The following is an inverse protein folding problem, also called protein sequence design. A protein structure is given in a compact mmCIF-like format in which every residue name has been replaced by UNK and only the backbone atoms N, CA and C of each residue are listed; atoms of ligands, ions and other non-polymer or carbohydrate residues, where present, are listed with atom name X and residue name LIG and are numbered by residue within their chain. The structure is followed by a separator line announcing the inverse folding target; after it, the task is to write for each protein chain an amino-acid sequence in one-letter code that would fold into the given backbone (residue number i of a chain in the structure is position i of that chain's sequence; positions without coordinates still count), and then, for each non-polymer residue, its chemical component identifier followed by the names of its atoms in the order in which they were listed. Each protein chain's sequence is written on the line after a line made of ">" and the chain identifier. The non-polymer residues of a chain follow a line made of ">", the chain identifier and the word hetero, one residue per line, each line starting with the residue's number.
data_IF_359546326282
#
_entry.id   IF_359546326282
#
_cell.length_a   1.000
_cell.length_b   1.000
_cell.length_c   1.000
_cell.angle_alpha   90.00
_cell.angle_beta   90.00
_cell.angle_gamma   90.00
#
_symmetry.space_group_name_H-M   'P 1'
#
loop_
_entity.id
_entity.type
_entity.pdbx_description
1 polymer ?
#
# COMPACT_ATOMS: atom_id res chain seq x y z
N UNK A 1 -1.04 -58.80 51.36
CA UNK A 1 -0.91 -57.93 51.03
C UNK A 1 -0.80 -57.58 49.68
N UNK A 2 -2.11 -57.69 48.86
CA UNK A 2 -2.15 -57.79 47.41
C UNK A 2 -2.35 -56.32 46.60
N UNK A 3 -1.26 -56.13 45.95
CA UNK A 3 -2.05 -54.16 45.50
C UNK A 3 -2.35 -54.55 44.04
N UNK A 4 -2.96 -53.96 43.96
CA UNK A 4 -4.30 -54.09 42.90
C UNK A 4 -3.38 -52.46 42.07
N UNK A 5 -2.82 -52.53 40.87
CA UNK A 5 -2.37 -51.30 40.16
C UNK A 5 -3.64 -51.57 39.38
N UNK A 6 -4.55 -49.83 39.22
CA UNK A 6 -5.88 -49.81 38.40
C UNK A 6 -4.37 -48.94 37.16
N UNK A 7 -5.27 -49.31 36.03
CA UNK A 7 -4.82 -48.77 35.11
C UNK A 7 -5.63 -47.95 34.84
N UNK A 8 -5.38 -46.27 34.82
CA UNK A 8 -6.69 -45.61 34.38
C UNK A 8 -6.44 -44.95 33.13
N UNK A 9 -7.06 -45.79 31.89
CA UNK A 9 -7.56 -45.50 30.94
C UNK A 9 -8.42 -44.20 30.83
N UNK A 10 -7.22 -43.16 30.63
CA UNK A 10 -8.12 -41.87 30.34
C UNK A 10 -8.28 -41.41 28.94
N UNK A 11 -9.43 -41.58 28.42
CA UNK A 11 -10.30 -41.36 27.56
C UNK A 11 -10.48 -40.00 27.06
N UNK A 12 -9.32 -39.47 26.33
CA UNK A 12 -9.01 -38.13 25.82
C UNK A 12 -10.55 -38.24 25.03
N UNK A 13 -11.30 -37.55 25.26
CA UNK A 13 -12.93 -36.87 24.30
C UNK A 13 -12.43 -35.80 23.91
N UNK A 14 -11.00 -35.99 22.82
CA UNK A 14 -11.22 -35.52 21.84
C UNK A 14 -12.22 -35.00 21.14
N UNK A 15 -13.19 -33.86 21.12
CA UNK A 15 -14.21 -33.62 20.02
C UNK A 15 -13.39 -32.92 19.14
N UNK A 16 -12.94 -33.39 18.00
CA UNK A 16 -12.66 -32.70 16.49
C UNK A 16 -14.04 -31.91 16.72
N UNK A 17 -13.35 -29.94 16.12
CA UNK A 17 -14.39 -29.43 16.20
C UNK A 17 -15.02 -29.75 14.73
N UNK A 18 -15.99 -29.87 14.87
CA UNK A 18 -17.43 -29.93 13.98
C UNK A 18 -17.47 -28.80 12.94
N UNK A 19 -15.85 -28.60 12.62
CA UNK A 19 -16.15 -27.47 11.24
C UNK A 19 -16.67 -28.03 10.11
N UNK A 20 -17.67 -27.62 9.59
CA UNK A 20 -18.52 -27.74 7.93
C UNK A 20 -17.35 -28.05 7.03
N UNK A 21 -17.25 -29.58 7.03
CA UNK A 21 -16.54 -29.96 6.07
C UNK A 21 -16.94 -29.58 4.76
N UNK A 22 -16.02 -29.53 4.01
CA UNK A 22 -16.20 -29.04 2.64
C UNK A 22 -16.02 -29.84 1.72
N UNK A 23 -17.53 -30.44 1.45
CA UNK A 23 -18.05 -31.34 0.49
C UNK A 23 -17.83 -30.85 -1.23
N UNK A 24 -17.09 -31.90 -1.57
CA UNK A 24 -17.24 -31.74 -3.60
C UNK A 24 -18.41 -32.82 -3.82
N UNK A 25 -19.43 -32.36 -4.21
CA UNK A 25 -20.52 -33.32 -5.10
C UNK A 25 -19.44 -33.70 -6.71
N UNK A 26 -19.46 -35.00 -6.52
CA UNK A 26 -19.16 -35.81 -7.57
C UNK A 26 -20.56 -36.66 -8.14
N UNK A 27 -20.79 -36.84 -9.40
CA UNK A 27 -21.13 -37.54 -9.67
C UNK A 27 -20.96 -38.48 -11.21
N UNK A 28 -21.42 -39.69 -11.18
CA UNK A 28 -20.80 -40.43 -12.58
C UNK A 28 -21.74 -41.73 -13.03
N UNK A 29 -21.62 -42.09 -13.50
CA UNK A 29 -22.30 -43.28 -14.18
C UNK A 29 -21.07 -44.49 -14.54
N UNK A 30 -21.11 -45.80 -13.58
CA UNK A 30 -20.07 -46.87 -13.85
C UNK A 30 -20.55 -47.91 -14.92
N UNK A 31 -20.12 -48.55 -15.97
CA UNK A 31 -20.77 -49.33 -17.01
C UNK A 31 -20.28 -50.42 -17.03
N UNK A 32 -20.63 -51.83 -16.99
CA UNK A 32 -19.19 -52.85 -16.61
C UNK A 32 -19.40 -53.37 -18.27
N UNK A 33 -18.02 -54.12 -18.71
CA UNK A 33 -17.63 -54.29 -20.14
C UNK A 33 -18.69 -55.36 -20.16
N UNK A 34 -19.08 -56.44 -19.52
CA UNK A 34 -20.31 -57.45 -20.11
C UNK A 34 -21.11 -57.00 -20.21
N UNK A 35 -21.80 -57.25 -21.36
CA UNK A 35 -23.01 -56.77 -21.89
C UNK A 35 -24.48 -57.66 -20.73
N UNK A 36 -25.61 -56.79 -20.07
CA UNK A 36 -26.16 -57.24 -19.29
C UNK A 36 -25.72 -57.20 -17.67
N UNK A 37 -24.85 -56.71 -17.12
CA UNK A 37 -24.86 -56.80 -15.80
C UNK A 37 -25.16 -55.22 -15.65
N UNK A 38 -26.03 -54.86 -14.36
CA UNK A 38 -26.48 -53.42 -13.95
C UNK A 38 -25.40 -53.46 -12.41
N UNK A 39 -24.50 -52.69 -12.37
CA UNK A 39 -23.98 -52.32 -10.97
C UNK A 39 -24.98 -51.68 -10.08
N UNK A 40 -25.31 -52.32 -8.78
CA UNK A 40 -26.53 -52.01 -7.96
C UNK A 40 -26.20 -52.59 -6.85
N UNK A 41 -26.23 -51.76 -5.82
CA UNK A 41 -25.73 -51.72 -4.05
C UNK A 41 -24.76 -50.78 -4.27
N UNK A 42 -23.98 -51.36 -2.82
CA UNK A 42 -22.71 -50.34 -2.38
C UNK A 42 -21.92 -51.10 -2.73
N UNK A 43 -20.90 -50.28 -3.10
CA UNK A 43 -19.54 -50.59 -3.36
C UNK A 43 -18.31 -49.54 -3.22
N UNK A 44 -17.23 -49.96 -2.66
CA UNK A 44 -16.34 -49.06 -2.51
C UNK A 44 -15.61 -48.66 -3.33
N UNK A 45 -15.74 -47.32 -3.60
CA UNK A 45 -14.73 -46.16 -4.56
C UNK A 45 -14.36 -45.55 -4.24
N UNK A 46 -12.37 -45.36 -4.73
CA UNK A 46 -11.39 -44.68 -4.27
C UNK A 46 -11.52 -43.29 -5.67
N UNK A 47 -11.38 -42.15 -4.82
CA UNK A 47 -11.39 -41.21 -5.60
C UNK A 47 -9.97 -40.34 -5.30
N UNK A 48 -9.17 -40.17 -6.42
CA UNK A 48 -8.29 -39.17 -6.27
C UNK A 48 -8.49 -37.84 -7.08
N UNK A 49 -7.23 -37.05 -6.48
CA UNK A 49 -7.09 -35.86 -6.70
C UNK A 49 -5.50 -35.66 -7.35
N UNK A 50 -5.51 -34.87 -8.87
CA UNK A 50 -4.44 -35.24 -9.50
C UNK A 50 -3.67 -33.48 -9.96
N UNK A 51 -2.90 -33.16 -10.32
CA UNK A 51 -2.58 -31.66 -10.54
C UNK A 51 -2.39 -32.66 -12.04
N UNK A 52 -1.90 -33.23 -12.88
CA UNK A 52 -1.97 -33.87 -14.13
C UNK A 52 -3.11 -34.33 -14.75
N UNK A 53 -3.31 -34.28 -15.70
CA UNK A 53 -4.94 -35.52 -16.78
C UNK A 53 -4.55 -37.03 -16.93
N UNK A 54 -3.16 -37.14 -16.90
CA UNK A 54 -2.54 -38.49 -16.93
C UNK A 54 -1.38 -38.38 -15.99
N UNK A 55 -0.84 -40.04 -15.50
CA UNK A 55 0.31 -40.49 -14.78
C UNK A 55 0.42 -39.27 -13.22
N UNK A 56 1.22 -38.76 -12.90
CA UNK A 56 1.15 -38.37 -11.91
C UNK A 56 1.35 -39.08 -10.63
N UNK A 57 1.53 -38.67 -9.06
CA UNK A 57 0.75 -38.91 -8.07
C UNK A 57 0.11 -38.39 -7.38
N UNK A 58 -1.32 -38.99 -6.66
CA UNK A 58 -2.05 -38.63 -6.02
C UNK A 58 -2.26 -37.39 -5.05
N UNK A 59 -2.46 -35.74 -5.50
CA UNK A 59 -1.82 -34.64 -4.23
C UNK A 59 -3.57 -35.80 -2.96
N UNK A 60 -4.38 -36.51 -3.20
CA UNK A 60 -5.32 -36.77 -2.09
C UNK A 60 -6.42 -37.66 -2.21
N UNK A 61 -6.30 -38.80 -1.63
CA UNK A 61 -7.32 -39.87 -1.76
C UNK A 61 -8.21 -39.76 -0.40
N UNK A 62 -9.45 -40.33 -0.90
CA UNK A 62 -10.10 -40.96 -0.62
C UNK A 62 -10.93 -42.19 -0.64
N UNK A 63 -11.21 -43.21 0.07
CA UNK A 63 -11.86 -44.86 -0.37
C UNK A 63 -13.16 -44.39 0.77
N UNK A 64 -14.47 -44.99 0.09
CA UNK A 64 -15.59 -44.51 1.05
C UNK A 64 -16.72 -45.44 0.13
N UNK A 65 -17.64 -46.21 0.91
CA UNK A 65 -18.70 -47.15 0.16
C UNK A 65 -19.32 -45.95 -0.59
N UNK A 66 -20.12 -46.26 -1.70
CA UNK A 66 -20.71 -45.11 -2.49
C UNK A 66 -21.55 -46.47 -3.06
N UNK A 67 -23.14 -45.68 -2.82
CA UNK A 67 -24.43 -46.43 -3.57
C UNK A 67 -24.45 -46.27 -5.15
N UNK A 68 -24.62 -47.67 -5.44
CA UNK A 68 -24.77 -47.31 -6.79
C UNK A 68 -26.39 -47.61 -7.49
N UNK A 69 -27.07 -46.94 -8.13
CA UNK A 69 -28.30 -47.44 -8.83
C UNK A 69 -27.97 -47.40 -10.28
N UNK A 70 -28.29 -48.69 -10.59
CA UNK A 70 -28.24 -48.90 -12.60
C UNK A 70 -26.75 -48.19 -13.14
N UNK A 71 -25.67 -48.04 -12.02
CA UNK A 71 -24.38 -48.24 -12.49
C UNK A 71 -24.43 -46.56 -11.95
N UNK A 72 -25.41 -45.83 -11.88
CA UNK A 72 -24.96 -43.99 -11.21
C UNK A 72 -24.81 -43.83 -9.94
N UNK A 73 -23.68 -43.10 -9.55
CA UNK A 73 -23.69 -42.61 -8.26
C UNK A 73 -23.66 -41.29 -7.85
N UNK A 74 -24.14 -40.50 -6.77
CA UNK A 74 -23.46 -39.37 -6.36
C UNK A 74 -22.54 -39.78 -5.06
N UNK A 75 -21.63 -39.06 -5.22
CA UNK A 75 -20.83 -39.33 -3.57
C UNK A 75 -19.95 -37.81 -3.47
N UNK A 76 -19.60 -37.77 -2.12
CA UNK A 76 -19.43 -36.00 -2.01
C UNK A 76 -18.04 -36.21 -1.40
N UNK A 77 -17.10 -35.70 -2.11
CA UNK A 77 -15.84 -35.94 -1.70
C UNK A 77 -15.45 -34.99 -0.58
N UNK A 78 -14.59 -35.20 0.62
CA UNK A 78 -14.35 -34.41 1.82
C UNK A 78 -15.44 -35.33 2.79
N UNK A 79 -15.85 -36.72 2.50
CA UNK A 79 -16.37 -37.40 3.70
C UNK A 79 -16.17 -38.20 4.46
N UNK A 80 -15.07 -38.51 3.77
CA UNK A 80 -14.05 -39.52 4.68
C UNK A 80 -12.64 -39.32 4.92
N UNK A 81 -12.19 -38.57 3.67
CA UNK A 81 -11.13 -37.74 4.04
C UNK A 81 -11.22 -35.79 3.76
N UNK A 82 -10.98 -35.30 4.88
CA UNK A 82 -10.97 -33.77 4.55
C UNK A 82 -10.21 -33.21 3.47
N UNK A 83 -11.12 -32.87 3.18
CA UNK A 83 -10.49 -31.97 1.90
C UNK A 83 -10.15 -30.40 2.12
N UNK A 84 -8.88 -30.17 1.75
CA UNK A 84 -8.22 -29.02 2.28
C UNK A 84 -8.28 -27.91 1.27
N UNK A 85 -9.05 -27.10 1.32
CA UNK A 85 -9.02 -25.85 0.50
C UNK A 85 -7.89 -25.33 0.05
N UNK A 86 -6.42 -25.66 0.12
CA UNK A 86 -5.47 -25.18 -0.42
C UNK A 86 -5.53 -26.21 -1.50
N UNK A 87 -5.68 -27.37 -1.81
CA UNK A 87 -5.50 -28.51 -3.41
C UNK A 87 -6.49 -27.51 -4.03
N UNK A 88 -7.06 -26.60 -4.16
CA UNK A 88 -7.89 -26.09 -5.21
C UNK A 88 -7.05 -24.41 -5.59
N UNK A 89 -5.38 -24.73 -5.70
CA UNK A 89 -4.94 -23.61 -6.24
C UNK A 89 -4.69 -23.86 -7.60
N UNK A 90 -4.19 -24.89 -8.32
CA UNK A 90 -3.94 -25.38 -9.26
C UNK A 90 -4.88 -26.00 -9.86
N UNK A 91 -5.00 -26.00 -11.62
CA UNK A 91 -5.70 -26.92 -12.15
C UNK A 91 -5.90 -28.50 -11.56
N UNK A 92 -7.04 -29.04 -11.15
CA UNK A 92 -7.18 -30.62 -10.32
C UNK A 92 -7.83 -31.44 -11.58
N UNK A 93 -7.54 -32.93 -11.81
CA UNK A 93 -8.24 -33.95 -12.28
C UNK A 93 -8.60 -35.05 -11.02
N UNK A 94 -9.73 -35.10 -11.24
CA UNK A 94 -10.35 -36.61 -10.62
C UNK A 94 -10.66 -37.60 -11.19
N UNK A 95 -9.66 -38.36 -10.58
CA UNK A 95 -9.65 -40.11 -10.77
C UNK A 95 -10.69 -40.70 -9.91
N UNK A 96 -11.46 -41.16 -10.33
CA UNK A 96 -11.97 -42.85 -10.06
C UNK A 96 -11.27 -43.84 -10.24
N UNK A 97 -11.06 -44.70 -9.38
CA UNK A 97 -10.95 -46.10 -8.97
C UNK A 97 -12.45 -46.97 -8.33
N UNK A 98 -12.53 -47.95 -9.38
CA UNK A 98 -13.18 -49.46 -9.18
C UNK A 98 -12.39 -50.62 -9.31
N UNK A 99 -12.29 -51.63 -8.33
CA UNK A 99 -11.81 -52.87 -7.81
C UNK A 99 -9.98 -52.90 -8.27
N UNK A 100 -9.61 -51.69 -8.31
CA UNK A 100 -8.25 -51.11 -7.95
C UNK A 100 -7.57 -50.75 -10.04
N UNK A 101 -8.34 -50.80 -10.36
CA UNK A 101 -8.37 -49.92 -11.64
C UNK A 101 -8.72 -48.67 -12.15
N UNK A 102 -7.99 -47.72 -12.24
CA UNK A 102 -8.50 -46.44 -12.54
C UNK A 102 -9.27 -45.99 -14.17
N UNK A 103 -10.09 -45.45 -13.87
CA UNK A 103 -11.01 -45.12 -15.14
C UNK A 103 -10.23 -43.46 -15.55
N UNK A 104 -9.90 -43.65 -16.94
CA UNK A 104 -9.29 -42.77 -17.69
C UNK A 104 -10.33 -42.45 -18.90
N UNK A 105 -10.08 -41.12 -19.28
CA UNK A 105 -9.33 -40.11 -19.40
C UNK A 105 -9.51 -39.45 -17.46
N UNK A 106 -9.12 -38.79 -16.78
CA UNK A 106 -9.00 -38.35 -15.68
C UNK A 106 -10.34 -37.13 -15.94
N UNK A 107 -11.49 -36.76 -14.71
CA UNK A 107 -11.99 -35.35 -15.45
C UNK A 107 -11.66 -34.00 -14.81
N UNK A 108 -11.15 -33.03 -15.67
CA UNK A 108 -10.67 -32.04 -15.24
C UNK A 108 -12.20 -31.29 -14.15
N UNK A 109 -11.54 -30.81 -12.90
CA UNK A 109 -12.65 -30.04 -12.05
C UNK A 109 -12.45 -28.75 -12.63
N UNK A 110 -13.72 -28.16 -12.69
CA UNK A 110 -14.18 -27.11 -13.15
C UNK A 110 -14.43 -25.98 -11.80
N UNK A 111 -14.96 -25.03 -12.24
CA UNK A 111 -15.21 -23.59 -11.56
C UNK A 111 -16.05 -24.05 -10.15
N UNK A 112 -16.78 -24.58 -9.94
CA UNK A 112 -17.83 -25.02 -8.90
C UNK A 112 -16.48 -25.26 -7.86
N UNK A 113 -15.78 -26.26 -7.75
CA UNK A 113 -14.38 -26.47 -6.87
C UNK A 113 -13.69 -25.63 -6.26
N UNK A 114 -13.71 -24.90 -7.62
CA UNK A 114 -12.49 -23.60 -6.95
C UNK A 114 -12.97 -22.54 -6.07
N UNK A 115 -14.50 -22.26 -6.42
CA UNK A 115 -14.97 -21.18 -5.02
C UNK A 115 -15.10 -21.75 -3.85
N UNK A 116 -14.22 -23.12 -3.17
CA UNK A 116 -13.88 -22.75 -1.69
C UNK A 116 -12.30 -22.44 -1.64
N UNK A 117 -11.52 -21.84 -2.64
CA UNK A 117 -10.82 -20.63 -2.53
C UNK A 117 -11.05 -19.58 -2.06
N UNK A 118 -12.54 -18.98 -1.88
CA UNK A 118 -12.96 -18.17 -1.43
C UNK A 118 -12.96 -18.21 -0.05
N UNK A 119 -13.74 -18.78 -0.16
CA UNK A 119 -14.57 -19.64 1.79
C UNK A 119 -13.02 -20.00 2.30
N UNK A 120 -11.94 -20.34 2.36
CA UNK A 120 -10.31 -20.53 2.34
C UNK A 120 -9.60 -19.37 2.92
N UNK A 121 -10.48 -17.75 2.47
CA UNK A 121 -9.30 -16.55 2.72
C UNK A 121 -10.38 -16.20 4.30
N UNK A 122 -11.48 -16.96 4.32
CA UNK A 122 -11.90 -16.72 5.95
C UNK A 122 -11.24 -17.71 6.77
N UNK A 123 -11.37 -18.96 6.36
CA UNK A 123 -10.46 -20.34 7.23
C UNK A 123 -8.97 -19.53 7.44
N UNK A 124 -8.31 -18.93 6.71
CA UNK A 124 -7.42 -18.39 7.32
C UNK A 124 -7.50 -17.34 8.25
N UNK A 125 -8.38 -16.77 8.35
CA UNK A 125 -8.22 -15.97 10.16
C UNK A 125 -8.87 -17.06 11.10
N UNK A 126 -9.75 -18.05 10.62
CA UNK A 126 -9.88 -19.11 11.77
C UNK A 126 -8.42 -19.79 12.38
N UNK A 127 -7.54 -20.05 11.47
CA UNK A 127 -6.61 -20.70 11.62
C UNK A 127 -5.49 -19.64 12.32
N UNK A 128 -5.11 -18.44 11.95
CA UNK A 128 -4.19 -17.47 12.23
C UNK A 128 -4.63 -16.39 12.88
N UNK A 129 -5.87 -16.34 13.47
CA UNK A 129 -6.44 -15.15 13.85
C UNK A 129 -6.19 -14.35 13.29
N UNK A 130 -5.61 -14.10 12.53
CA UNK A 130 -5.33 -12.88 11.32
C UNK A 130 -5.87 -12.69 9.63
N UNK A 131 -6.21 -11.49 9.82
CA UNK A 131 -6.66 -10.98 8.47
C UNK A 131 -5.58 -10.18 7.96
N UNK A 132 -5.68 -10.64 5.92
CA UNK A 132 -4.41 -9.96 4.82
C UNK A 132 -3.71 -10.53 4.93
N UNK A 133 -2.75 -10.11 4.21
CA UNK A 133 -1.02 -10.76 3.77
C UNK A 133 0.11 -10.11 4.35
N UNK A 134 1.11 -10.57 4.87
CA UNK A 134 1.73 -10.12 5.52
C UNK A 134 2.61 -9.32 4.37
N UNK A 135 2.68 -7.72 5.22
CA UNK A 135 3.12 -6.46 4.82
C UNK A 135 2.24 -5.89 4.05
N UNK A 136 0.93 -5.92 4.21
CA UNK A 136 -0.58 -5.28 3.82
C UNK A 136 -0.49 -4.17 4.70
N UNK A 137 -0.56 -3.41 4.27
CA UNK A 137 -1.43 -1.75 4.62
C UNK A 137 -2.72 -1.60 4.95
N UNK A 138 -3.11 -1.10 6.03
CA UNK A 138 -4.67 -0.71 6.43
C UNK A 138 -4.38 0.79 6.58
N UNK A 139 -5.57 1.42 6.14
CA UNK A 139 -5.92 2.63 6.74
C UNK A 139 -7.12 2.33 6.89
N UNK A 140 -7.68 2.97 9.07
CA UNK A 140 -8.68 2.62 9.76
C UNK A 140 -8.81 4.19 10.03
N UNK A 141 -10.45 3.76 10.84
CA UNK A 141 -10.74 5.10 11.96
C UNK A 141 -10.50 4.65 13.14
N UNK A 142 -10.34 2.77 13.33
CA UNK A 142 -10.53 2.62 14.55
C UNK A 142 -8.71 2.64 15.22
N UNK A 143 -9.38 2.96 16.80
CA UNK A 143 -8.19 2.66 17.37
C UNK A 143 -7.29 1.24 17.74
N UNK A 144 -5.97 1.18 17.67
CA UNK A 144 -5.24 0.00 17.79
C UNK A 144 -6.07 -1.27 18.49
N UNK A 145 -6.97 -1.00 19.99
CA UNK A 145 -7.44 -2.17 20.50
C UNK A 145 -8.62 -2.99 19.49
N UNK A 146 -9.41 -1.65 19.41
CA UNK A 146 -10.88 -2.41 18.23
C UNK A 146 -10.24 -2.88 17.16
N UNK A 147 -8.86 -2.06 16.53
CA UNK A 147 -8.79 -2.66 15.31
C UNK A 147 -8.22 -4.25 15.14
N UNK A 148 -7.64 -4.47 16.23
CA UNK A 148 -6.97 -5.69 16.93
C UNK A 148 -8.58 -6.73 17.18
N UNK A 149 -9.25 -6.60 17.58
CA UNK A 149 -10.32 -7.27 17.72
C UNK A 149 -11.07 -7.95 16.44
N UNK A 150 -11.08 -7.05 14.83
CA UNK A 150 -11.41 -7.07 14.07
C UNK A 150 -10.71 -7.72 13.11
N UNK A 151 -9.16 -7.77 13.06
CA UNK A 151 -8.12 -7.60 12.06
C UNK A 151 -7.41 -9.04 12.84
N UNK A 152 -7.25 -9.18 13.76
CA UNK A 152 -5.79 -10.04 14.45
C UNK A 152 -4.73 -9.06 15.13
N UNK A 153 -3.99 -9.82 16.25
CA UNK A 153 -3.10 -9.01 17.20
C UNK A 153 -1.49 -9.36 16.43
N UNK A 154 -1.83 -9.78 15.10
CA UNK A 154 -0.58 -9.79 13.97
C UNK A 154 0.05 -8.50 12.92
N UNK A 155 -1.37 -7.38 13.26
CA UNK A 155 -1.46 -5.85 13.43
C UNK A 155 -0.31 -5.08 13.91
N UNK A 156 0.46 -4.24 13.91
CA UNK A 156 0.97 -3.66 13.99
C UNK A 156 0.45 -1.86 13.72
N UNK A 157 0.44 -1.02 14.48
CA UNK A 157 0.00 0.56 14.36
C UNK A 157 1.66 0.88 13.95
N UNK A 158 1.75 1.65 12.98
CA UNK A 158 2.74 2.17 12.13
C UNK A 158 3.12 3.46 13.04
N UNK A 159 3.94 3.30 13.46
CA UNK A 159 4.72 4.28 15.01
C UNK A 159 6.12 4.39 14.97
N UNK A 160 6.35 3.67 14.60
CA UNK A 160 8.05 3.59 14.16
C UNK A 160 8.69 2.28 15.33
N UNK A 161 7.84 1.01 15.76
CA UNK A 161 8.31 0.67 16.81
C UNK A 161 8.98 -0.77 16.00
N UNK A 162 10.20 -1.44 17.02
CA UNK A 162 10.27 -2.61 16.85
C UNK A 162 9.94 -3.39 16.35
N UNK A 163 9.42 -4.50 15.22
CA UNK A 163 9.26 -5.86 15.10
C UNK A 163 9.84 -6.84 15.98
N UNK A 164 9.48 -8.47 16.17
CA UNK A 164 10.11 -9.19 16.36
C UNK A 164 11.13 -9.87 14.90
N UNK A 165 12.14 -9.93 15.20
CA UNK A 165 13.26 -10.41 13.98
C UNK A 165 13.08 -11.90 12.86
N UNK A 166 12.31 -12.67 13.99
CA UNK A 166 11.81 -13.90 13.19
C UNK A 166 9.99 -13.98 12.97
N UNK A 167 9.69 -12.59 13.38
CA UNK A 167 8.14 -12.47 12.20
C UNK A 167 8.06 -12.42 10.61
N UNK A 168 7.22 -13.33 10.47
CA UNK A 168 7.59 -13.35 8.68
C UNK A 168 8.11 -12.06 8.09
N UNK A 169 7.16 -10.84 8.39
CA UNK A 169 7.58 -9.44 7.57
C UNK A 169 8.87 -8.89 8.04
N UNK A 170 9.84 -9.24 8.96
CA UNK A 170 11.13 -9.39 9.20
C UNK A 170 12.15 -10.39 8.63
N UNK A 171 11.53 -11.09 8.19
CA UNK A 171 12.36 -12.31 7.24
C UNK A 171 12.42 -12.19 5.97
N UNK A 172 11.07 -11.55 5.47
CA UNK A 172 10.73 -11.87 3.93
C UNK A 172 11.55 -10.28 3.93
N UNK A 173 11.03 -8.64 4.58
CA UNK A 173 11.71 -7.45 4.01
C UNK A 173 13.10 -7.11 4.29
N UNK A 174 13.34 -7.92 5.33
CA UNK A 174 14.77 -6.97 6.26
C UNK A 174 14.17 -6.48 6.63
N UNK A 175 12.95 -5.73 6.93
CA UNK A 175 12.47 -4.48 7.87
C UNK A 175 13.28 -5.45 9.75
N UNK A 176 12.90 -4.13 10.10
CA UNK A 176 13.48 -4.52 11.58
C UNK A 176 12.37 -3.60 12.84
N UNK A 177 11.66 -2.66 12.31
CA UNK A 177 10.79 -2.04 12.84
C UNK A 177 9.55 -1.96 11.75
N UNK A 178 8.31 -1.74 12.16
CA UNK A 178 7.13 -0.72 11.01
C UNK A 178 7.38 0.92 11.18
N UNK A 179 7.66 1.01 9.53
CA UNK A 179 7.62 2.66 9.72
C UNK A 179 7.06 3.42 10.47
N UNK A 180 6.96 4.68 10.42
CA UNK A 180 6.14 5.87 11.52
C UNK A 180 5.64 6.41 10.42
N UNK A 181 4.19 6.07 10.16
CA UNK A 181 3.16 7.28 9.35
C UNK A 181 2.60 8.40 9.39
N UNK A 182 2.83 8.47 10.97
CA UNK A 182 2.42 9.90 11.15
C UNK A 182 2.76 11.34 10.52
N UNK A 183 1.63 11.71 10.55
CA UNK A 183 2.00 13.18 9.08
C UNK A 183 2.86 12.32 8.58
N UNK A 184 2.86 11.47 7.69
CA UNK A 184 3.56 11.55 6.23
C UNK A 184 2.46 11.09 4.93
N UNK A 185 3.19 11.75 4.10
CA UNK A 185 2.66 10.98 2.49
C UNK A 185 2.97 9.74 2.14
N UNK A 186 2.29 9.00 1.39
CA UNK A 186 2.43 7.44 0.87
C UNK A 186 2.83 8.04 -0.37
N UNK A 187 3.54 7.40 -1.04
CA UNK A 187 4.12 7.49 -2.37
C UNK A 187 4.67 6.13 -2.49
N UNK A 188 4.52 6.12 -4.38
CA UNK A 188 4.80 4.82 -4.74
C UNK A 188 6.65 4.60 -5.08
N UNK A 189 6.69 2.96 -4.55
CA UNK A 189 8.17 3.08 -4.44
C UNK A 189 8.69 2.53 -6.05
N UNK A 190 9.40 2.96 -6.50
CA UNK A 190 9.95 3.27 -7.57
C UNK A 190 11.28 1.96 -7.54
N UNK A 191 11.22 1.10 -7.98
CA UNK A 191 11.78 -0.02 -7.66
C UNK A 191 12.67 -0.26 -9.32
N UNK A 192 12.88 0.50 -10.17
CA UNK A 192 13.33 0.40 -11.35
C UNK A 192 14.65 1.68 -11.16
N UNK A 193 16.04 0.83 -11.98
CA UNK A 193 17.66 1.15 -12.26
C UNK A 193 17.36 2.49 -13.13
N UNK A 194 18.17 3.25 -13.45
CA UNK A 194 18.47 4.21 -14.46
C UNK A 194 18.02 4.26 -15.57
N UNK A 195 18.59 3.00 -15.94
CA UNK A 195 18.40 2.69 -17.57
C UNK A 195 17.22 2.12 -17.81
N UNK A 196 16.10 1.91 -16.92
CA UNK A 196 14.71 1.27 -17.61
C UNK A 196 13.86 2.31 -17.12
N UNK A 197 14.57 3.85 -17.30
CA UNK A 197 13.03 5.15 -17.24
C UNK A 197 12.60 5.33 -15.95
N UNK A 198 13.70 5.12 -14.86
CA UNK A 198 13.10 5.31 -13.17
C UNK A 198 12.31 6.80 -13.14
N UNK A 199 11.31 7.44 -12.53
CA UNK A 199 10.57 8.65 -12.46
C UNK A 199 10.61 8.70 -10.91
N UNK A 200 10.98 8.37 -10.12
CA UNK A 200 11.42 8.52 -8.77
C UNK A 200 12.79 8.64 -9.00
N UNK A 201 13.35 10.05 -8.41
CA UNK A 201 14.65 10.22 -8.44
C UNK A 201 15.32 9.77 -6.60
N UNK A 202 14.63 9.90 -6.25
CA UNK A 202 14.99 9.45 -4.59
C UNK A 202 14.90 7.97 -4.50
N UNK A 203 13.95 7.32 -4.87
CA UNK A 203 13.83 5.75 -5.00
C UNK A 203 14.64 4.82 -5.88
N UNK A 204 15.14 3.58 -5.33
CA UNK A 204 15.83 3.28 -6.25
C UNK A 204 15.50 1.16 -5.66
N UNK A 205 15.76 0.41 -6.34
CA UNK A 205 16.46 -0.91 -6.10
C UNK A 205 16.92 -0.94 -4.93
N UNK A 206 18.17 0.00 -4.52
CA UNK A 206 18.92 0.00 -3.52
C UNK A 206 18.35 0.81 -2.19
N UNK A 207 17.19 1.24 -2.63
CA UNK A 207 16.15 2.29 -1.11
C UNK A 207 15.81 1.06 -0.54
N UNK A 208 15.75 0.36 0.48
CA UNK A 208 14.51 -0.29 1.36
C UNK A 208 13.18 0.20 1.61
N UNK A 209 12.44 -0.28 1.17
CA UNK A 209 10.59 0.03 0.55
C UNK A 209 10.37 0.11 2.78
N UNK A 210 9.68 1.75 2.65
CA UNK A 210 9.23 1.92 4.01
C UNK A 210 9.81 2.76 4.62
N UNK A 211 11.23 2.94 4.00
CA UNK A 211 12.30 4.40 4.47
C UNK A 211 11.42 5.73 4.74
N UNK A 212 12.08 6.36 4.77
CA UNK A 212 11.24 8.32 5.24
C UNK A 212 12.06 8.55 4.01
N UNK A 213 11.61 9.75 3.47
CA UNK A 213 11.87 10.78 3.01
C UNK A 213 11.93 12.03 3.01
N UNK A 214 12.91 12.85 3.51
CA UNK A 214 12.47 14.19 3.86
C UNK A 214 11.55 15.29 2.89
N UNK A 215 11.13 16.27 3.46
CA UNK A 215 10.34 17.39 2.48
C UNK A 215 11.65 17.99 1.91
N UNK A 216 11.56 17.95 0.33
CA UNK A 216 12.50 19.21 -0.32
C UNK A 216 11.91 20.03 -1.73
N UNK A 217 12.29 21.62 -0.96
CA UNK A 217 11.90 21.74 -2.12
C UNK A 217 12.67 22.57 -3.13
N UNK A 218 12.85 22.53 -4.74
CA UNK A 218 13.72 23.04 -5.26
C UNK A 218 13.99 24.46 -5.30
N UNK A 219 15.40 24.46 -5.44
CA UNK A 219 15.37 25.91 -5.44
C UNK A 219 14.60 26.42 -7.02
N UNK A 220 14.31 28.05 -6.88
CA UNK A 220 14.01 28.31 -8.01
C UNK A 220 14.09 29.70 -7.74
N UNK A 221 13.77 30.85 -9.04
CA UNK A 221 13.95 32.03 -8.90
C UNK A 221 12.82 32.56 -9.34
N UNK A 222 12.50 33.93 -8.59
CA UNK A 222 10.88 34.59 -9.07
C UNK A 222 11.38 35.57 -9.83
N UNK A 223 10.87 36.15 -10.96
CA UNK A 223 10.82 37.01 -11.69
C UNK A 223 9.76 38.05 -11.25
N UNK A 224 10.28 39.18 -10.97
CA UNK A 224 9.81 40.93 -10.43
C UNK A 224 9.70 41.74 -11.69
N UNK A 225 8.26 41.92 -12.29
CA UNK A 225 8.49 42.77 -13.29
C UNK A 225 8.01 44.04 -12.65
N UNK A 226 9.22 45.01 -13.29
CA UNK A 226 8.99 46.37 -12.84
C UNK A 226 9.00 47.46 -14.19
N UNK A 227 7.44 47.79 -14.03
CA UNK A 227 7.17 48.42 -15.33
C UNK A 227 8.09 49.85 -15.39
N UNK A 228 8.58 50.39 -14.75
CA UNK A 228 9.43 51.27 -14.62
C UNK A 228 9.02 52.58 -13.73
N UNK A 229 9.55 52.85 -13.34
CA UNK A 229 9.32 54.31 -12.25
C UNK A 229 10.00 55.46 -12.48
N UNK A 230 9.81 56.59 -12.34
CA UNK A 230 10.49 57.24 -12.78
C UNK A 230 10.86 58.55 -10.49
N UNK A 231 12.74 58.63 -10.39
CA UNK A 231 12.88 59.12 -9.37
C UNK A 231 12.47 61.24 -9.49
N UNK A 232 12.17 61.67 -8.50
CA UNK A 232 12.14 62.86 -8.19
C UNK A 232 12.92 63.79 -6.98
N UNK A 233 13.93 64.31 -7.64
CA UNK A 233 14.90 65.22 -6.35
C UNK A 233 14.40 66.60 -6.31
N UNK A 234 14.59 66.72 -4.84
CA UNK A 234 14.44 68.00 -4.93
C UNK A 234 15.76 68.79 -4.53
N UNK A 235 16.06 69.86 -4.95
CA UNK A 235 17.03 70.79 -4.35
C UNK A 235 16.95 71.54 -3.34
N UNK A 236 17.70 71.08 -2.15
CA UNK A 236 17.64 71.93 -0.63
C UNK A 236 18.47 73.36 -1.20
N UNK A 237 18.10 73.99 -1.89
CA UNK A 237 19.24 75.59 -1.47
C UNK A 237 18.54 76.06 0.35
N UNK A 238 19.89 75.91 0.39
CA UNK A 238 20.07 76.86 1.94
C UNK A 238 20.10 78.11 1.39
N UNK A 239 19.42 78.80 1.85
CA UNK A 239 19.63 80.09 2.14
C UNK A 239 19.28 80.64 3.23
N UNK A 240 21.04 80.68 4.23
CA UNK A 240 21.09 81.34 5.12
C UNK A 240 21.02 82.58 5.05
N UNK A 241 19.67 83.08 5.65
CA UNK A 241 19.29 84.00 6.21
C UNK A 241 19.72 84.20 8.32
N UNK A 242 20.95 84.43 8.49
CA UNK A 242 21.28 84.73 9.96
C UNK A 242 20.84 86.32 10.03
N UNK A 243 19.78 86.32 10.46
CA UNK A 243 19.48 87.56 11.26
C UNK A 243 20.61 88.05 12.19
N UNK A 244 21.45 88.93 12.19
CA UNK A 244 22.45 89.91 13.12
C UNK A 244 21.32 90.92 12.74
N UNK A 245 20.97 91.38 13.80
CA UNK A 245 20.34 92.84 13.94
C UNK A 245 21.45 93.73 14.01
N UNK A 246 21.82 94.22 12.69
CA UNK A 246 22.99 95.54 12.90
C UNK A 246 21.99 97.01 12.28
N UNK A 247 21.91 97.78 12.41
CA UNK A 247 20.95 98.71 11.63
C UNK A 247 21.04 98.93 9.38
N UNK A 248 20.73 98.35 8.89
CA UNK A 248 20.62 98.95 7.63
C UNK A 248 20.96 100.13 6.61
N UNK A 249 21.86 99.34 5.83
CA UNK A 249 22.22 100.65 4.69
C UNK A 249 22.01 99.75 3.25
N UNK A 250 21.31 99.86 2.78
CA UNK A 250 20.91 98.97 1.52
C UNK A 250 21.76 99.73 0.25
N UNK A 251 22.68 99.17 -0.16
CA UNK A 251 22.91 99.67 -2.03
C UNK A 251 22.62 98.92 -2.38
N UNK A 252 20.99 99.63 -3.61
CA UNK A 252 21.22 99.21 -5.01
C UNK A 252 22.39 99.69 -5.85
N UNK A 253 22.08 98.80 -7.15
CA UNK A 253 22.96 99.02 -8.24
C UNK A 253 23.86 98.27 -8.75
N UNK A 254 23.21 97.78 -10.21
CA UNK A 254 23.01 98.21 -11.67
C UNK A 254 22.91 96.63 -12.13
N UNK A 255 21.93 96.41 -12.63
CA UNK A 255 20.93 96.29 -14.34
C UNK A 255 22.13 95.89 -14.87
N UNK A 256 22.11 94.80 -16.18
CA UNK A 256 21.10 95.03 -17.38
C UNK A 256 20.87 93.34 -17.19
N UNK A 257 19.89 93.81 -18.04
CA UNK A 257 19.46 91.84 -18.43
C UNK A 257 19.29 92.01 -20.20
N UNK A 258 20.31 90.55 -20.63
CA UNK A 258 19.89 90.05 -22.28
C UNK A 258 19.91 88.40 -21.76
N UNK A 259 18.54 87.97 -23.05
CA UNK A 259 18.20 86.99 -22.86
C UNK A 259 19.21 85.68 -23.81
N UNK A 260 20.06 84.56 -23.76
CA UNK A 260 20.81 84.00 -24.54
C UNK A 260 20.27 82.41 -24.26
N UNK A 261 19.88 81.59 -25.02
CA UNK A 261 19.70 80.40 -25.35
C UNK A 261 21.19 79.45 -25.44
N UNK A 262 21.21 78.98 -24.40
CA UNK A 262 22.71 77.62 -24.42
C UNK A 262 21.51 76.66 -24.78
N UNK A 263 21.33 75.73 -25.83
CA UNK A 263 22.22 74.86 -26.29
C UNK A 263 21.59 73.84 -25.90
N UNK A 264 21.40 72.74 -26.21
CA UNK A 264 21.56 71.10 -25.72
C UNK A 264 22.95 71.43 -25.35
N UNK A 265 23.41 70.72 -24.04
CA UNK A 265 23.62 69.91 -23.00
C UNK A 265 23.54 68.63 -23.01
N UNK A 266 23.08 67.38 -23.85
CA UNK A 266 23.12 66.40 -23.87
C UNK A 266 24.29 66.01 -23.28
N UNK A 267 24.71 65.97 -22.38
CA UNK A 267 25.56 65.18 -20.83
C UNK A 267 25.20 65.75 -19.61
N UNK A 268 24.88 64.60 -19.12
CA UNK A 268 24.32 64.45 -17.68
C UNK A 268 25.77 65.55 -17.06
N UNK A 269 25.92 66.68 -16.53
CA UNK A 269 26.55 67.34 -15.79
C UNK A 269 26.29 67.16 -14.34
N UNK A 270 25.17 67.34 -13.91
CA UNK A 270 25.09 67.06 -12.38
C UNK A 270 24.67 65.72 -12.48
N UNK A 271 25.95 65.48 -11.60
CA UNK A 271 26.13 63.84 -10.95
C UNK A 271 25.33 63.75 -9.90
N UNK A 272 24.14 63.49 -10.23
CA UNK A 272 22.66 62.54 -9.82
C UNK A 272 23.13 61.15 -9.70
N UNK A 273 23.51 60.60 -9.04
CA UNK A 273 24.12 59.10 -8.99
C UNK A 273 22.16 59.08 -8.15
N UNK A 274 21.58 58.12 -9.25
CA UNK A 274 21.05 57.22 -9.18
C UNK A 274 20.52 55.99 -8.81
N UNK A 275 21.72 55.25 -8.55
CA UNK A 275 22.02 54.01 -8.69
C UNK A 275 21.50 53.57 -6.85
N UNK A 276 21.75 54.53 -5.69
CA UNK A 276 21.44 54.15 -4.71
C UNK A 276 19.32 54.68 -4.57
N UNK A 277 18.45 54.97 -5.73
CA UNK A 277 17.21 55.65 -5.86
C UNK A 277 16.56 54.23 -5.47
N UNK A 278 16.22 53.65 -4.69
CA UNK A 278 15.78 52.06 -4.15
C UNK A 278 13.97 52.96 -4.69
N UNK A 279 13.92 51.56 -5.74
CA UNK A 279 12.25 51.47 -6.38
C UNK A 279 11.29 51.40 -5.01
N UNK A 280 10.08 52.13 -4.85
CA UNK A 280 9.23 51.57 -3.92
C UNK A 280 8.62 50.20 -3.77
N UNK A 281 9.16 49.45 -4.51
CA UNK A 281 8.46 47.67 -4.90
C UNK A 281 9.19 47.33 -3.40
N UNK A 282 8.24 47.23 -2.69
CA UNK A 282 8.42 45.97 -1.62
C UNK A 282 7.86 44.64 -2.02
N UNK A 283 8.74 43.63 -2.01
CA UNK A 283 8.49 42.58 -2.59
C UNK A 283 7.54 41.92 -1.04
N UNK A 284 6.60 42.05 -0.93
CA UNK A 284 5.69 41.25 0.27
C UNK A 284 5.94 39.76 -0.10
N UNK A 285 6.67 38.76 1.01
CA UNK A 285 6.13 37.24 0.56
C UNK A 285 5.04 37.91 1.38
N UNK A 286 3.52 38.11 1.40
CA UNK A 286 2.63 37.79 1.83
C UNK A 286 2.12 36.29 1.75
N UNK A 287 2.68 35.19 2.49
CA UNK A 287 1.91 33.91 2.27
C UNK A 287 -0.03 34.13 2.80
N UNK A 288 -1.08 33.89 1.87
CA UNK A 288 -2.19 33.98 2.41
C UNK A 288 -2.84 32.65 3.54
N UNK A 289 -3.85 32.55 3.79
CA UNK A 289 -4.03 31.84 4.81
C UNK A 289 -3.33 30.27 4.47
N UNK A 290 -3.80 29.69 6.13
CA UNK A 290 -3.11 28.14 5.44
C UNK A 290 -2.78 27.28 4.19
N UNK A 291 -1.15 26.99 4.29
CA UNK A 291 -0.72 27.01 2.76
C UNK A 291 -0.89 25.26 2.86
N UNK A 292 -0.73 24.76 3.99
CA UNK A 292 -0.83 22.97 4.20
C UNK A 292 -1.84 22.31 2.97
N UNK A 293 -1.60 20.96 3.10
CA UNK A 293 -2.33 20.35 2.16
C UNK A 293 -3.58 19.91 3.28
N UNK A 294 -4.86 19.88 3.20
CA UNK A 294 -5.86 19.69 4.32
C UNK A 294 -6.18 18.01 3.77
N UNK A 295 -5.97 17.40 4.65
CA UNK A 295 -6.26 15.96 4.87
C UNK A 295 -7.03 15.66 6.27
N UNK A 296 -7.15 14.22 5.84
CA UNK A 296 -8.03 13.74 6.57
C UNK A 296 -7.37 12.53 7.62
N UNK A 297 -6.81 12.29 8.76
CA UNK A 297 -6.09 11.50 9.55
C UNK A 297 -6.75 10.15 9.86
N UNK A 298 -5.94 9.11 9.56
CA UNK A 298 -6.40 7.73 10.05
C UNK A 298 -5.18 7.22 10.12
N UNK A 299 -5.78 5.95 11.02
CA UNK A 299 -4.68 5.37 11.79
C UNK A 299 -3.86 4.51 10.84
N UNK A 300 -2.91 4.07 10.48
CA UNK A 300 -2.22 3.73 9.67
C UNK A 300 -1.99 1.92 10.39
N UNK A 301 -1.84 0.86 10.30
CA UNK A 301 -1.31 -0.48 10.40
C UNK A 301 -0.70 -1.54 9.33
N UNK A 302 0.16 -1.98 9.72
CA UNK A 302 0.63 -3.19 8.95
C UNK A 302 0.55 -4.01 9.30
N UNK A 303 0.73 -5.36 8.78
CA UNK A 303 0.35 -6.53 9.27
C UNK A 303 2.24 -7.78 8.78
N UNK A 304 2.22 -7.54 10.16
CA UNK A 304 3.65 -8.20 10.92
C UNK A 304 3.76 -9.47 10.71
N UNK A 305 2.77 -10.38 10.87
CA UNK A 305 2.82 -11.64 11.32
C UNK A 305 1.87 -12.00 10.22
#
# INVERSE_FOLDING_TARGET
>A
MQNYWILGLMFLLGGSPLWAQTKVKCEGVLRPTAAGLVLNGQCPLTFHLYDEGQGGTPLWSETGPVQLIEGSFIHFLGSYEPLDGQLFKTQLYLGVVYEGEEFEPRFQLTTIPYALRAASVNAVFEITGCKGAVGDVAWSLLPEALFKEQHGDCWELMRGQAIPSDSPLAQLSGLSAVPNAYGKFIRGHDNRSLSEGRQDPGRSPDTPVGTYQADSLKRHVHEVEDPGHIHNYTEKYISETSEVDQPEVILCQDIDPEPVVSTELNTPEDGHDTALATTGITVNPSGSGETRPQNIAVYMYMRVR
#
